data_IF_439455875223
#
_entry.id   IF_439455875223
#
_cell.length_a   1.000
_cell.length_b   1.000
_cell.length_c   1.000
_cell.angle_alpha   90.00
_cell.angle_beta   90.00
_cell.angle_gamma   90.00
#
_symmetry.space_group_name_H-M   'P 1'
#
loop_
_entity.id
_entity.type
_entity.pdbx_description
1 polymer ?
#
# COMPACT_ATOMS: atom_id res chain seq x y z
N UNK A 1 14.17 -22.19 11.78
CA UNK A 1 13.23 -21.41 11.08
C UNK A 1 12.50 -21.93 9.88
N UNK A 2 10.95 -22.59 9.91
CA UNK A 2 10.68 -23.08 8.79
C UNK A 2 10.02 -21.97 7.87
N UNK A 3 10.69 -22.18 6.73
CA UNK A 3 9.31 -20.91 5.50
C UNK A 3 8.44 -21.94 4.79
N UNK A 4 7.79 -21.30 5.30
CA UNK A 4 5.95 -22.24 4.45
C UNK A 4 5.32 -21.79 3.14
N UNK A 5 6.74 -19.74 2.89
CA UNK A 5 5.68 -19.25 1.68
C UNK A 5 5.82 -19.94 0.00
N UNK A 6 6.67 -21.22 0.42
CA UNK A 6 6.70 -21.80 -0.81
C UNK A 6 5.29 -22.22 -1.84
N UNK A 7 4.18 -22.09 -1.15
CA UNK A 7 3.07 -22.29 -1.84
C UNK A 7 2.14 -20.58 -2.35
N UNK A 8 3.01 -19.93 -2.31
CA UNK A 8 2.22 -18.98 -2.66
C UNK A 8 3.59 -17.57 -3.60
N UNK A 9 3.71 -18.07 -4.56
CA UNK A 9 4.97 -17.59 -5.85
C UNK A 9 4.41 -16.20 -5.83
N UNK A 10 3.37 -15.84 -5.96
CA UNK A 10 3.19 -14.49 -6.20
C UNK A 10 2.42 -13.73 -5.44
N UNK A 11 3.00 -14.05 -3.88
CA UNK A 11 2.98 -13.08 -2.36
C UNK A 11 3.38 -11.91 -2.81
N UNK A 12 2.71 -10.98 -2.87
CA UNK A 12 3.19 -9.32 -2.92
C UNK A 12 3.07 -8.58 -2.05
N UNK A 13 1.58 -8.54 -1.04
CA UNK A 13 1.18 -7.60 -0.35
C UNK A 13 1.22 -8.66 0.84
N UNK A 14 1.76 -7.99 2.06
CA UNK A 14 1.67 -8.73 3.77
C UNK A 14 1.30 -8.18 4.55
N UNK A 15 -0.29 -8.37 5.15
CA UNK A 15 -1.04 -7.49 6.08
C UNK A 15 -0.91 -8.38 7.09
N UNK A 16 -0.69 -8.06 8.39
CA UNK A 16 -0.61 -8.58 9.94
C UNK A 16 -2.00 -7.65 10.40
N UNK A 17 -2.41 -8.69 10.58
CA UNK A 17 -3.98 -7.91 11.77
C UNK A 17 -4.01 -9.32 12.83
N UNK A 18 -4.64 -8.05 14.12
CA UNK A 18 -5.02 -8.98 15.26
C UNK A 18 -6.72 -8.59 15.52
N UNK A 19 -7.19 -9.95 15.46
CA UNK A 19 -8.64 -10.05 15.74
C UNK A 19 -9.16 -10.73 16.92
N UNK A 20 -9.41 -9.83 17.96
CA UNK A 20 -9.33 -10.06 19.38
C UNK A 20 -8.38 -10.91 19.72
N UNK A 21 -7.05 -10.77 19.92
CA UNK A 21 -6.31 -11.32 20.74
C UNK A 21 -5.16 -12.65 19.70
N UNK A 22 -5.97 -12.94 18.53
CA UNK A 22 -5.21 -14.07 17.52
C UNK A 22 -5.20 -12.85 16.21
N UNK A 23 -3.57 -13.24 15.69
CA UNK A 23 -2.88 -12.60 15.16
C UNK A 23 -3.19 -13.74 13.25
N UNK A 24 -3.33 -12.71 12.45
CA UNK A 24 -3.42 -13.01 11.24
C UNK A 24 -2.41 -12.33 9.93
N UNK A 25 -2.32 -13.43 9.08
CA UNK A 25 -1.69 -12.84 7.79
C UNK A 25 -2.75 -12.97 7.15
N UNK A 26 -2.39 -11.83 6.04
CA UNK A 26 -3.74 -11.06 4.60
C UNK A 26 -2.48 -11.55 3.67
N UNK A 27 -2.45 -12.28 2.92
CA UNK A 27 -1.57 -12.07 1.55
C UNK A 27 -2.19 -12.20 0.17
N UNK A 28 -1.91 -10.90 -0.47
CA UNK A 28 -1.97 -10.72 -1.83
C UNK A 28 -1.27 -11.11 -2.65
N UNK A 29 -1.81 -12.61 -3.32
CA UNK A 29 -0.62 -13.12 -4.21
C UNK A 29 -1.33 -13.34 -5.32
N UNK A 30 -0.73 -12.50 -6.54
CA UNK A 30 -0.76 -11.94 -7.61
C UNK A 30 -0.63 -13.48 -8.74
N UNK A 31 -0.02 -14.23 -8.62
CA UNK A 31 0.19 -15.75 -9.37
C UNK A 31 -1.07 -16.31 -9.03
N UNK A 32 -1.66 -16.57 -7.76
CA UNK A 32 -2.49 -16.93 -7.97
C UNK A 32 -4.28 -16.50 -8.17
N UNK A 33 -4.18 -15.47 -8.21
CA UNK A 33 -5.20 -14.24 -7.95
C UNK A 33 -6.54 -14.08 -7.12
N UNK A 34 -5.86 -14.60 -6.15
CA UNK A 34 -6.58 -14.35 -4.88
C UNK A 34 -5.89 -13.98 -3.70
N UNK A 35 -6.52 -13.57 -2.22
CA UNK A 35 -6.15 -13.25 -1.36
C UNK A 35 -6.19 -14.24 0.16
N UNK A 36 -5.13 -14.53 0.58
CA UNK A 36 -5.40 -15.79 1.36
C UNK A 36 -4.79 -15.01 2.69
N UNK A 37 -6.01 -15.58 3.75
CA UNK A 37 -6.14 -15.39 5.16
C UNK A 37 -5.07 -16.68 5.93
N UNK A 38 -3.87 -16.46 6.55
CA UNK A 38 -3.53 -17.57 6.95
C UNK A 38 -3.07 -17.45 8.52
N UNK A 39 -2.76 -18.29 9.61
CA UNK A 39 -2.20 -17.85 10.86
C UNK A 39 -0.87 -18.06 10.73
N UNK A 40 0.18 -17.65 11.92
CA UNK A 40 1.51 -16.69 11.76
C UNK A 40 2.03 -18.41 11.57
N UNK A 41 1.64 -19.33 11.46
CA UNK A 41 2.33 -20.90 10.84
C UNK A 41 1.94 -21.34 9.75
N UNK A 42 1.25 -20.29 8.89
CA UNK A 42 0.99 -20.52 7.69
C UNK A 42 -0.35 -21.58 7.12
N UNK A 43 -1.25 -21.83 8.11
CA UNK A 43 -2.51 -22.68 7.95
C UNK A 43 -3.48 -21.21 7.67
N UNK A 44 -4.30 -21.92 6.35
CA UNK A 44 -5.20 -21.24 5.65
C UNK A 44 -6.31 -21.52 6.65
N UNK A 45 -6.58 -20.03 6.96
CA UNK A 45 -8.01 -19.96 7.69
C UNK A 45 -9.35 -19.67 6.02
N UNK A 46 -8.56 -18.38 5.47
CA UNK A 46 -9.69 -18.18 4.59
C UNK A 46 -9.67 -17.69 2.87
N UNK A 47 -9.68 -17.93 2.24
CA UNK A 47 -9.44 -17.52 1.01
C UNK A 47 -10.38 -16.56 -0.17
N UNK A 48 -9.74 -15.39 -0.46
CA UNK A 48 -10.81 -14.36 -1.14
C UNK A 48 -10.42 -14.73 -2.12
N UNK A 49 -11.44 -15.30 -3.06
CA UNK A 49 -11.15 -15.59 -4.39
C UNK A 49 -11.28 -14.25 -5.08
N UNK A 50 -10.69 -14.30 -7.02
CA UNK A 50 -11.30 -12.85 -7.58
C UNK A 50 -13.01 -13.17 -7.44
N UNK A 51 -12.83 -11.43 -7.63
CA UNK A 51 -14.89 -10.99 -7.01
C UNK A 51 -15.99 -11.63 -8.43
N UNK A 52 -15.58 -12.87 -8.95
CA UNK A 52 -16.56 -12.97 -10.13
C UNK A 52 -18.12 -12.30 -10.10
N UNK A 53 -18.28 -12.23 -8.85
CA UNK A 53 -20.29 -11.79 -8.95
C UNK A 53 -19.89 -10.15 -8.82
N UNK A 54 -18.73 -9.26 -9.51
CA UNK A 54 -18.84 -8.16 -9.42
C UNK A 54 -19.52 -8.16 -10.76
N UNK A 55 -19.08 -8.67 -12.04
CA UNK A 55 -18.94 -8.89 -13.29
C UNK A 55 -18.03 -8.02 -13.80
N UNK A 56 -17.13 -7.21 -12.97
CA UNK A 56 -16.12 -6.57 -13.27
C UNK A 56 -15.02 -7.00 -13.94
N UNK A 57 -14.55 -8.06 -13.92
CA UNK A 57 -13.19 -9.09 -14.46
C UNK A 57 -13.73 -10.19 -15.42
N UNK A 58 -12.90 -10.14 -16.34
CA UNK A 58 -14.30 -11.18 -17.55
C UNK A 58 -13.39 -12.64 -17.16
N UNK A 59 -12.11 -12.82 -16.75
CA UNK A 59 -11.57 -14.25 -15.96
C UNK A 59 -10.85 -13.81 -14.77
N UNK A 60 -10.62 -14.51 -14.20
CA UNK A 60 -9.59 -15.18 -13.39
C UNK A 60 -8.20 -14.31 -13.34
N UNK A 61 -7.89 -14.00 -14.52
CA UNK A 61 -6.30 -13.95 -14.74
C UNK A 61 -6.78 -11.95 -14.90
N UNK A 62 -7.62 -11.78 -15.27
CA UNK A 62 -7.79 -9.55 -14.78
C UNK A 62 -7.65 -9.43 -13.63
N UNK A 63 -7.35 -10.34 -12.47
CA UNK A 63 -7.34 -9.57 -10.95
C UNK A 63 -6.22 -10.45 -10.60
N UNK A 64 -5.27 -9.14 -10.18
CA UNK A 64 -4.26 -9.08 -9.81
C UNK A 64 -3.68 -8.34 -8.83
N UNK A 65 -4.46 -8.62 -7.52
CA UNK A 65 -4.37 -8.03 -6.04
C UNK A 65 -2.87 -8.24 -5.55
N UNK A 66 -2.27 -6.56 -5.44
CA UNK A 66 -1.21 -6.16 -4.88
C UNK A 66 -1.55 -6.03 -3.51
N UNK A 67 -2.39 -5.58 -2.53
CA UNK A 67 -2.73 -5.10 -1.38
C UNK A 67 -3.32 -5.28 -0.43
N UNK A 68 -3.50 -5.38 0.89
CA UNK A 68 -4.78 -5.35 1.75
C UNK A 68 -4.54 -4.33 2.80
N UNK A 69 -6.12 -4.23 3.75
CA UNK A 69 -6.00 -3.28 4.65
C UNK A 69 -7.05 -3.36 5.21
N UNK A 70 -6.93 -3.77 6.68
CA UNK A 70 -8.30 -4.65 7.64
C UNK A 70 -8.74 -2.88 8.10
N UNK A 71 -9.61 -2.63 8.43
CA UNK A 71 -10.55 -1.77 9.47
C UNK A 71 -10.60 -2.46 10.53
N UNK A 72 -10.81 -1.31 11.54
CA UNK A 72 -11.28 -1.58 12.90
C UNK A 72 -12.25 -2.59 13.00
N UNK A 73 -13.66 -2.57 12.53
CA UNK A 73 -14.47 -3.38 12.05
C UNK A 73 -14.61 -4.64 11.82
N UNK A 74 -13.27 -5.01 11.18
CA UNK A 74 -13.20 -6.32 10.47
C UNK A 74 -13.14 -6.08 9.14
N UNK A 75 -13.55 -5.04 8.24
CA UNK A 75 -13.69 -5.22 6.92
C UNK A 75 -12.59 -5.12 6.58
N UNK A 76 -12.55 -5.71 5.16
CA UNK A 76 -11.19 -6.51 4.39
C UNK A 76 -11.16 -4.96 2.90
N UNK A 77 -9.93 -4.44 2.68
CA UNK A 77 -9.88 -4.30 1.39
C UNK A 77 -8.86 -4.32 0.55
N UNK A 78 -8.78 -4.77 -0.41
CA UNK A 78 -7.95 -5.14 -1.20
C UNK A 78 -8.25 -4.52 -2.66
N UNK A 79 -6.23 -4.05 -2.86
CA UNK A 79 -6.38 -3.09 -3.96
C UNK A 79 -5.93 -4.15 -5.03
N UNK A 80 -6.52 -4.19 -6.62
CA UNK A 80 -5.84 -4.70 -7.76
C UNK A 80 -5.38 -3.94 -8.65
N UNK A 81 -4.06 -3.51 -7.95
CA UNK A 81 -3.65 -2.77 -8.30
C UNK A 81 -2.46 -3.27 -9.56
N UNK A 82 -2.54 -4.62 -10.26
CA UNK A 82 -1.72 -4.92 -10.93
C UNK A 82 -2.66 -5.24 -12.20
N UNK A 83 -4.16 -5.77 -11.54
CA UNK A 83 -5.47 -5.75 -12.46
C UNK A 83 -6.35 -4.50 -13.40
N UNK A 84 -7.48 -4.48 -12.85
CA UNK A 84 -8.31 -4.13 -13.95
C UNK A 84 -8.33 -2.27 -12.68
N UNK A 85 -7.90 -2.27 -11.77
CA UNK A 85 -7.57 -1.58 -10.41
C UNK A 85 -8.65 -0.48 -9.57
N UNK A 86 -9.73 -1.95 -9.56
CA UNK A 86 -10.37 -1.74 -8.58
C UNK A 86 -9.90 -2.16 -6.88
N UNK A 87 -10.49 -1.45 -6.27
CA UNK A 87 -10.53 -1.71 -4.53
C UNK A 87 -11.48 -2.25 -4.19
N UNK A 88 -11.84 -3.71 -3.75
CA UNK A 88 -12.76 -4.77 -4.01
C UNK A 88 -12.98 -4.41 -2.04
N UNK A 89 -14.14 -3.90 -1.34
CA UNK A 89 -14.57 -4.16 0.04
C UNK A 89 -15.47 -5.43 0.34
N UNK A 90 -14.73 -6.06 1.54
CA UNK A 90 -15.34 -7.32 2.03
C UNK A 90 -16.07 -6.77 3.48
N UNK A 91 -16.82 -7.56 4.22
CA UNK A 91 -17.13 -7.62 5.31
C UNK A 91 -16.26 -8.16 6.27
N UNK A 92 -16.52 -8.23 7.52
CA UNK A 92 -15.48 -8.96 8.35
C UNK A 92 -15.86 -10.27 8.45
N UNK A 93 -17.21 -11.14 7.22
CA UNK A 93 -17.27 -12.50 7.39
C UNK A 93 -16.67 -12.90 5.61
N UNK A 94 -16.44 -12.27 5.21
CA UNK A 94 -15.59 -12.22 3.83
C UNK A 94 -16.86 -12.00 3.15
N UNK A 95 -18.01 -11.50 3.11
CA UNK A 95 -18.81 -11.07 1.76
C UNK A 95 -18.53 -9.50 1.15
N UNK A 96 -18.91 -10.08 -0.26
CA UNK A 96 -18.26 -8.36 -0.92
C UNK A 96 -19.80 -7.61 -0.38
N UNK A 97 -18.90 -6.27 -0.22
CA UNK A 97 -19.86 -4.97 0.12
C UNK A 97 -20.01 -4.28 -0.63
N UNK A 98 -18.81 -4.00 -1.58
CA UNK A 98 -19.11 -3.03 -2.69
C UNK A 98 -17.37 -3.11 -3.55
N UNK A 99 -17.48 -2.49 -4.36
CA UNK A 99 -16.05 -2.61 -5.57
C UNK A 99 -16.16 -0.84 -5.87
N UNK A 100 -15.32 -0.30 -5.83
CA UNK A 100 -14.95 0.90 -6.44
C UNK A 100 -13.68 1.47 -7.24
N UNK A 101 -13.34 2.44 -7.68
CA UNK A 101 -12.44 2.60 -8.66
C UNK A 101 -12.38 2.09 -10.01
N UNK A 102 -11.42 1.35 -10.50
CA UNK A 102 -11.07 1.04 -11.40
C UNK A 102 -9.74 2.26 -12.28
N UNK A 103 -9.25 1.40 -13.07
CA UNK A 103 -8.41 2.70 -14.42
C UNK A 103 -8.58 3.57 -15.19
N UNK A 104 -8.26 4.52 -14.90
CA UNK A 104 -8.87 6.04 -15.84
C UNK A 104 -8.05 7.07 -14.90
N UNK A 105 -8.11 8.12 -15.09
CA UNK A 105 -7.38 9.40 -14.99
C UNK A 105 -8.55 10.17 -14.15
N UNK A 106 -9.73 10.03 -14.22
CA UNK A 106 -10.69 10.68 -13.09
C UNK A 106 -10.31 11.15 -11.87
N UNK A 107 -10.41 11.80 -11.05
CA UNK A 107 -10.06 11.82 -9.41
C UNK A 107 -10.07 10.17 -8.58
N UNK A 108 -11.09 9.74 -9.17
CA UNK A 108 -11.75 8.55 -8.00
C UNK A 108 -11.44 7.27 -9.05
N UNK A 109 -10.51 7.06 -10.34
CA UNK A 109 -9.86 6.24 -10.98
C UNK A 109 -8.32 6.24 -10.25
N UNK A 110 -7.52 5.03 -10.88
CA UNK A 110 -6.49 4.83 -10.86
C UNK A 110 -5.79 4.35 -11.91
N UNK A 111 -4.52 4.67 -12.19
CA UNK A 111 -3.01 4.61 -12.77
C UNK A 111 -2.48 3.58 -11.69
N UNK A 112 -2.70 2.38 -11.65
CA UNK A 112 -1.64 1.40 -10.69
C UNK A 112 -2.29 1.63 -9.39
N UNK A 113 -3.19 1.33 -8.62
CA UNK A 113 -3.75 1.53 -7.51
C UNK A 113 -3.22 0.75 -7.07
N UNK A 114 -1.58 0.51 -5.94
CA UNK A 114 -0.77 -0.41 -5.78
C UNK A 114 -0.69 -0.98 -4.14
N UNK A 115 -0.83 -0.32 -3.28
CA UNK A 115 -0.75 0.13 -2.00
C UNK A 115 -1.99 0.74 -1.47
N UNK A 116 -2.55 -0.25 -0.17
CA UNK A 116 -3.75 0.60 0.18
C UNK A 116 -3.74 0.52 2.13
N UNK A 117 -3.87 1.31 3.06
CA UNK A 117 -3.94 1.30 4.49
C UNK A 117 -5.40 2.08 4.64
N UNK A 118 -5.60 1.33 6.07
CA UNK A 118 -6.39 2.15 6.86
C UNK A 118 -6.18 3.76 7.78
N UNK A 119 -6.50 5.16 7.40
CA UNK A 119 -5.84 5.93 8.12
C UNK A 119 -6.91 6.27 9.02
N UNK A 120 -6.93 5.98 10.31
CA UNK A 120 -7.82 5.79 11.44
C UNK A 120 -6.89 7.16 12.56
N UNK A 121 -5.88 7.72 12.07
CA UNK A 121 -5.32 8.77 12.59
C UNK A 121 -6.29 9.62 13.53
N UNK A 122 -7.84 10.21 13.13
CA UNK A 122 -8.55 10.51 13.07
C UNK A 122 -9.68 9.57 13.78
N UNK A 123 -10.07 9.04 14.47
CA UNK A 123 -10.70 7.64 14.71
C UNK A 123 -12.49 8.64 14.49
N UNK A 124 -12.95 9.74 13.88
CA UNK A 124 -13.87 10.20 13.90
C UNK A 124 -14.28 10.61 12.63
N UNK A 125 -13.11 10.49 11.65
CA UNK A 125 -13.01 10.33 10.24
C UNK A 125 -11.95 9.07 9.39
N UNK A 126 -12.16 8.32 9.72
CA UNK A 126 -11.57 7.15 9.25
C UNK A 126 -11.33 6.72 8.09
N UNK A 127 -10.07 6.53 7.12
CA UNK A 127 -10.22 6.84 5.37
C UNK A 127 -9.56 5.59 5.09
N UNK A 128 -9.93 5.59 3.68
CA UNK A 128 -8.77 4.49 3.11
C UNK A 128 -7.71 5.56 2.17
N UNK A 129 -6.59 5.28 2.57
CA UNK A 129 -5.48 5.57 1.58
C UNK A 129 -4.76 4.41 0.32
N UNK A 130 -5.30 5.18 -0.61
CA UNK A 130 -4.89 4.43 -1.96
C UNK A 130 -3.32 4.68 -2.27
N UNK A 131 -2.71 4.58 -2.74
CA UNK A 131 -1.54 5.03 -4.09
C UNK A 131 -1.87 4.56 -5.48
N UNK A 132 -2.32 6.21 -6.22
CA UNK A 132 -2.48 6.04 -7.35
C UNK A 132 -0.33 6.36 -7.53
N UNK A 133 -0.04 5.18 -7.79
CA UNK A 133 1.56 5.14 -7.78
C UNK A 133 1.86 6.19 -9.45
N UNK A 134 1.16 5.61 -10.47
CA UNK A 134 1.74 6.46 -11.87
C UNK A 134 0.97 8.14 -11.73
N UNK A 135 0.52 8.23 -11.39
CA UNK A 135 -0.44 9.53 -10.84
C UNK A 135 0.65 10.24 -9.92
N UNK A 136 1.52 9.89 -9.01
CA UNK A 136 2.30 10.35 -8.07
C UNK A 136 1.29 10.60 -6.83
N UNK A 137 0.69 9.93 -6.55
CA UNK A 137 -0.48 10.52 -6.10
C UNK A 137 -0.88 9.64 -4.75
N UNK A 138 -1.27 10.06 -3.21
CA UNK A 138 -1.83 9.00 -2.59
C UNK A 138 -3.54 9.83 -2.35
N UNK A 139 -4.74 8.90 -2.50
CA UNK A 139 -5.90 9.40 -2.87
C UNK A 139 -6.64 8.76 -1.42
N UNK A 140 -7.67 9.39 -0.84
CA UNK A 140 -8.40 9.61 0.00
C UNK A 140 -9.70 8.82 -0.36
N UNK A 141 -10.42 8.29 0.04
CA UNK A 141 -11.76 7.43 0.03
C UNK A 141 -12.31 7.42 1.61
N UNK A 142 -13.59 7.74 1.49
CA UNK A 142 -14.32 6.79 2.78
C UNK A 142 -14.55 5.45 2.79
N UNK A 143 -14.73 4.46 3.50
CA UNK A 143 -14.68 3.27 3.81
C UNK A 143 -16.43 2.69 3.27
N UNK A 144 -16.86 3.21 2.70
CA UNK A 144 -18.24 3.41 1.43
C UNK A 144 -17.59 3.28 0.60
N UNK A 145 -16.32 3.99 0.07
CA UNK A 145 -15.70 3.75 -1.37
C UNK A 145 -15.97 5.35 -2.34
N UNK A 146 -16.63 6.18 -1.15
CA UNK A 146 -16.88 7.62 -2.03
C UNK A 146 -15.11 8.47 -1.82
N UNK A 147 -14.94 8.91 -2.88
CA UNK A 147 -13.85 9.71 -3.48
C UNK A 147 -13.52 11.05 -2.73
N UNK A 148 -12.64 11.71 -1.36
CA UNK A 148 -12.74 12.85 -0.90
C UNK A 148 -11.82 13.85 -1.39
N UNK A 149 -10.23 13.34 -1.36
CA UNK A 149 -9.39 14.11 -2.68
C UNK A 149 -8.23 13.12 -2.48
N UNK A 150 -6.88 13.92 -3.28
CA UNK A 150 -5.93 13.50 -3.05
C UNK A 150 -4.80 14.31 -2.57
N UNK A 151 -3.39 13.54 -2.23
CA UNK A 151 -2.20 13.92 -1.08
C UNK A 151 -1.45 14.41 -2.60
N UNK A 152 -0.60 15.34 -3.34
CA UNK A 152 0.12 15.19 -4.47
C UNK A 152 1.61 15.17 -3.68
N UNK A 153 2.30 13.94 -4.55
CA UNK A 153 3.80 13.89 -4.22
C UNK A 153 4.16 13.73 -5.59
N UNK A 154 4.41 14.87 -6.48
CA UNK A 154 5.16 15.09 -7.49
C UNK A 154 6.10 14.15 -7.74
N UNK A 155 6.51 13.63 -8.56
CA UNK A 155 7.98 12.90 -8.53
C UNK A 155 8.11 11.64 -7.54
N UNK A 156 7.72 11.45 -6.88
CA UNK A 156 7.51 9.99 -6.07
C UNK A 156 6.47 9.07 -6.13
N UNK A 157 6.66 7.62 -7.16
CA UNK A 157 6.30 6.53 -7.33
C UNK A 157 5.87 5.63 -6.24
N UNK A 158 4.85 6.58 -5.32
CA UNK A 158 4.58 5.17 -4.46
C UNK A 158 3.98 4.18 -4.21
N UNK A 159 4.88 3.10 -3.20
CA UNK A 159 4.45 2.03 -3.00
C UNK A 159 2.93 1.59 -2.06
N UNK A 160 3.48 1.58 -0.59
CA UNK A 160 2.68 0.86 0.57
C UNK A 160 2.37 2.24 1.33
N UNK A 161 1.80 2.31 1.60
CA UNK A 161 1.05 3.80 3.14
C UNK A 161 1.62 3.06 4.32
N UNK A 162 1.65 3.24 5.25
CA UNK A 162 2.42 2.96 6.33
C UNK A 162 2.17 3.56 7.45
N UNK A 163 1.32 3.88 8.50
CA UNK A 163 0.77 4.44 9.20
C UNK A 163 1.79 4.06 10.87
N UNK A 164 2.18 5.08 11.13
CA UNK A 164 2.84 5.17 12.84
C UNK A 164 2.48 6.39 13.61
N UNK A 165 1.88 6.24 14.77
CA UNK A 165 1.58 6.96 15.24
C UNK A 165 0.90 8.23 14.55
N UNK A 166 1.06 9.42 14.31
CA UNK A 166 0.92 10.57 13.53
C UNK A 166 1.36 10.92 12.33
N UNK A 167 2.29 9.82 11.53
CA UNK A 167 2.79 9.92 9.89
C UNK A 167 2.29 8.79 9.27
N UNK A 168 2.44 8.99 8.39
CA UNK A 168 2.37 8.38 7.19
C UNK A 168 3.65 7.78 6.61
N UNK A 169 4.21 6.72 6.63
CA UNK A 169 5.63 6.36 5.58
C UNK A 169 5.38 5.77 4.48
N UNK A 170 5.90 5.95 3.73
CA UNK A 170 5.89 5.46 1.81
C UNK A 170 7.08 5.48 1.27
N UNK A 171 7.11 3.98 1.30
CA UNK A 171 8.10 3.52 0.18
C UNK A 171 7.99 3.93 -1.33
N UNK A 172 8.99 5.10 -1.77
CA UNK A 172 9.40 5.15 -3.01
C UNK A 172 9.84 4.83 -4.34
N UNK A 173 9.35 4.03 -4.53
CA UNK A 173 10.00 3.12 -5.70
C UNK A 173 10.58 3.39 -6.76
N UNK A 174 10.59 4.71 -7.41
CA UNK A 174 11.15 5.48 -8.62
C UNK A 174 10.85 6.97 -7.88
N UNK A 175 11.97 7.86 -8.75
CA UNK A 175 11.37 8.90 -8.27
C UNK A 175 12.24 9.96 -9.62
N UNK A 176 11.18 11.43 -9.87
CA UNK A 176 11.69 12.13 -10.57
C UNK A 176 10.89 11.53 -11.92
N UNK A 177 11.58 11.30 -13.23
CA UNK A 177 11.07 10.57 -14.16
C UNK A 177 10.37 9.18 -13.95
N UNK A 178 10.21 8.69 -13.48
CA UNK A 178 10.36 6.91 -12.57
C UNK A 178 11.19 6.40 -13.26
N UNK A 179 12.77 6.97 -13.66
CA UNK A 179 14.05 5.87 -13.98
C UNK A 179 14.25 4.82 -12.66
N UNK A 180 14.28 3.95 -13.36
CA UNK A 180 14.66 2.31 -12.25
C UNK A 180 15.82 3.04 -11.22
N UNK A 181 15.78 2.33 -9.88
CA UNK A 181 16.92 2.53 -8.88
C UNK A 181 17.06 3.47 -8.27
N UNK A 182 15.87 4.70 -8.11
CA UNK A 182 16.01 6.11 -7.99
C UNK A 182 14.78 6.31 -6.67
N UNK A 183 14.68 5.09 -5.68
CA UNK A 183 13.64 4.86 -4.90
C UNK A 183 14.51 5.39 -3.49
N UNK A 184 14.04 6.31 -3.22
CA UNK A 184 14.09 7.05 -1.50
C UNK A 184 12.54 6.43 -0.69
N UNK A 185 12.61 7.27 0.98
CA UNK A 185 11.19 7.33 1.95
C UNK A 185 10.53 8.41 1.66
N UNK A 186 9.11 8.37 1.62
CA UNK A 186 8.13 9.83 1.61
C UNK A 186 7.83 9.62 3.36
N UNK A 187 7.16 10.68 4.15
CA UNK A 187 7.44 10.50 5.20
C UNK A 187 5.98 11.78 5.39
N UNK A 188 5.35 12.08 5.53
CA UNK A 188 3.80 12.68 5.98
C UNK A 188 4.12 13.12 7.52
N UNK A 189 3.52 14.35 7.76
CA UNK A 189 2.98 14.31 9.32
C UNK A 189 1.51 14.15 8.98
N UNK A 190 0.68 14.60 10.18
CA UNK A 190 -0.13 14.62 11.14
C UNK A 190 -1.25 15.31 10.06
N UNK A 191 -1.25 16.75 8.77
CA UNK A 191 -1.86 17.16 8.34
C UNK A 191 -1.69 17.01 6.61
N UNK A 192 -0.99 15.76 6.29
CA UNK A 192 -0.27 15.09 5.66
C UNK A 192 0.41 15.96 4.61
N UNK A 193 0.98 16.78 4.88
CA UNK A 193 2.37 17.21 4.49
C UNK A 193 4.04 16.85 4.23
N UNK A 194 4.17 16.00 3.13
CA UNK A 194 5.38 15.86 3.11
C UNK A 194 6.70 16.29 3.89
N UNK A 195 7.10 16.03 4.81
CA UNK A 195 7.98 16.82 6.33
C UNK A 195 9.23 16.25 5.90
N UNK A 196 9.69 14.58 5.67
CA UNK A 196 10.84 14.32 5.16
C UNK A 196 10.89 13.19 4.16
N UNK A 197 12.34 13.15 3.68
CA UNK A 197 12.75 12.11 2.43
C UNK A 197 13.82 11.66 2.48
N UNK A 198 13.95 10.54 3.26
CA UNK A 198 15.07 9.70 3.43
C UNK A 198 15.80 8.88 2.21
N UNK A 199 16.96 9.41 1.60
CA UNK A 199 17.45 9.08 0.01
C UNK A 199 16.80 10.11 -0.82
N UNK A 200 15.83 11.32 -0.56
CA UNK A 200 15.51 11.69 -1.08
C UNK A 200 15.88 13.50 -1.08
N UNK A 201 15.73 13.89 -2.21
CA UNK A 201 15.50 15.62 -2.22
C UNK A 201 14.52 16.51 -1.05
N UNK A 202 15.28 17.33 -0.24
CA UNK A 202 14.11 18.05 0.94
C UNK A 202 13.17 18.68 0.10
N UNK A 203 11.97 18.17 0.79
CA UNK A 203 10.63 18.52 0.72
C UNK A 203 10.81 20.48 0.82
N UNK A 204 10.27 21.00 -0.87
CA UNK A 204 10.66 22.31 -0.62
C UNK A 204 8.80 22.25 -1.37
N UNK A 205 8.17 23.76 -1.09
CA UNK A 205 6.83 23.72 -0.90
C UNK A 205 6.60 25.41 -1.65
N UNK A 206 6.22 25.59 -2.66
CA UNK A 206 5.95 27.35 -3.58
C UNK A 206 4.42 27.24 -3.56
N UNK A 207 3.94 28.73 -2.73
CA UNK A 207 2.62 28.58 -2.82
C UNK A 207 1.81 27.81 -2.56
N UNK A 208 2.21 26.60 -1.45
CA UNK A 208 1.50 25.56 -0.25
C UNK A 208 1.83 24.24 -1.42
N UNK A 209 2.32 24.84 -2.68
CA UNK A 209 2.19 23.14 -3.84
C UNK A 209 4.47 22.75 -3.71
N UNK A 210 3.61 21.56 -3.30
CA UNK A 210 5.27 20.57 -3.11
C UNK A 210 5.72 20.31 -4.56
N UNK A 211 6.81 20.73 -5.00
CA UNK A 211 7.75 20.63 -6.12
C UNK A 211 8.70 19.21 -6.23
N UNK A 212 8.78 19.27 -7.41
CA UNK A 212 8.56 17.45 -7.41
C UNK A 212 10.17 17.19 -7.08
N UNK A 213 9.80 15.83 -5.99
CA UNK A 213 10.67 15.14 -5.28
C UNK A 213 12.08 14.37 -6.52
N UNK A 214 12.93 13.96 -5.99
CA UNK A 214 13.77 13.01 -6.77
C UNK A 214 14.79 12.49 -5.87
N UNK A 215 15.61 11.40 -6.11
CA UNK A 215 16.38 10.42 -5.16
C UNK A 215 17.93 11.47 -5.10
N UNK A 216 18.19 11.77 -4.20
CA UNK A 216 19.55 12.68 -4.02
C UNK A 216 20.77 11.83 -3.22
N UNK A 217 20.72 10.97 -2.62
CA UNK A 217 21.16 10.02 -2.34
C UNK A 217 20.85 8.55 -2.54
N UNK A 218 21.95 7.59 -3.14
CA UNK A 218 21.64 6.25 -3.39
C UNK A 218 21.77 5.24 -2.08
N UNK A 219 21.34 5.62 -1.35
CA UNK A 219 21.10 4.75 -0.20
C UNK A 219 19.89 3.28 0.00
N UNK A 220 18.90 3.82 -1.55
CA UNK A 220 17.72 2.57 -1.91
C UNK A 220 18.12 2.47 -3.19
N UNK A 221 17.31 1.97 -3.75
CA UNK A 221 17.83 1.09 -5.32
C UNK A 221 15.87 1.27 -5.44
N UNK A 222 15.13 0.06 -5.03
CA UNK A 222 13.73 0.29 -5.50
C UNK A 222 12.98 -0.19 -4.14
N UNK A 223 12.45 0.94 -3.10
CA UNK A 223 12.25 0.40 -1.60
C UNK A 223 10.79 0.42 -2.43
N UNK A 224 10.15 -1.04 -1.52
CA UNK A 224 9.23 -1.30 -2.00
C UNK A 224 7.59 -1.67 -0.94
N UNK A 225 8.22 -1.60 0.21
CA UNK A 225 7.80 -1.83 1.47
C UNK A 225 8.28 -0.91 2.69
N UNK A 226 8.19 -0.61 3.77
CA UNK A 226 8.56 -0.21 5.13
C UNK A 226 8.07 -0.32 5.84
N UNK A 227 7.94 -0.63 7.32
CA UNK A 227 7.86 -0.80 8.38
C UNK A 227 8.67 0.01 9.53
N UNK A 228 8.12 0.13 10.76
CA UNK A 228 8.33 1.17 11.64
C UNK A 228 8.23 0.74 13.15
N UNK A 229 9.23 0.92 13.48
CA UNK A 229 9.04 -0.07 15.08
C UNK A 229 9.01 1.23 16.21
N UNK A 230 8.40 0.73 17.50
CA UNK A 230 8.54 1.53 18.65
C UNK A 230 9.45 2.73 18.95
N UNK A 231 10.87 2.54 18.14
CA UNK A 231 11.77 3.79 18.47
C UNK A 231 11.64 4.39 17.12
N UNK A 232 10.50 4.28 16.25
CA UNK A 232 10.58 5.26 15.24
C UNK A 232 11.34 4.45 14.26
N UNK A 233 12.46 3.52 14.28
CA UNK A 233 13.48 3.18 13.56
C UNK A 233 12.57 2.66 12.12
N UNK A 234 13.10 2.81 10.85
CA UNK A 234 12.63 2.51 9.77
C UNK A 234 13.32 0.87 9.22
N UNK A 235 12.53 0.12 8.53
CA UNK A 235 12.93 -1.04 8.12
C UNK A 235 12.50 -1.06 6.37
N UNK A 236 12.95 -0.69 5.60
CA UNK A 236 12.64 -1.00 4.22
C UNK A 236 12.96 -1.94 3.38
N UNK A 237 12.13 -2.71 2.89
CA UNK A 237 12.44 -3.94 1.90
C UNK A 237 12.28 -3.36 0.56
N UNK A 238 13.18 -3.82 -0.29
CA UNK A 238 13.17 -3.89 -1.30
C UNK A 238 13.32 -4.83 -2.56
N UNK A 239 12.35 -4.45 -3.71
CA UNK A 239 12.15 -5.09 -4.73
C UNK A 239 13.47 -5.17 -5.76
N UNK A 240 13.53 -6.67 -6.61
CA UNK A 240 14.51 -6.58 -7.62
C UNK A 240 15.98 -5.68 -7.10
N UNK A 241 16.67 -6.11 -5.85
CA UNK A 241 17.40 -5.09 -5.69
C UNK A 241 18.89 -6.45 -5.12
N UNK A 242 19.05 -7.31 -5.87
CA UNK A 242 19.78 -8.47 -5.71
C UNK A 242 20.33 -8.96 -4.10
N UNK A 243 19.13 -10.22 -3.74
CA UNK A 243 19.31 -10.76 -2.36
C UNK A 243 19.91 -9.68 -1.20
N UNK A 244 19.05 -8.36 -1.39
CA UNK A 244 19.75 -7.42 -0.11
C UNK A 244 18.93 -7.43 0.96
N UNK A 245 19.29 -7.65 2.25
CA UNK A 245 18.83 -7.50 3.46
C UNK A 245 17.80 -6.07 3.38
N UNK A 246 16.82 -5.91 4.20
CA UNK A 246 15.75 -4.76 4.60
C UNK A 246 17.11 -3.66 5.03
N UNK A 247 17.12 -2.59 4.90
CA UNK A 247 17.62 -1.91 5.43
C UNK A 247 17.23 -1.31 6.64
N UNK A 248 17.77 -1.38 7.74
CA UNK A 248 17.10 -0.10 9.28
C UNK A 248 17.92 1.16 8.78
N UNK A 249 16.92 2.36 9.07
CA UNK A 249 17.52 3.76 9.20
C UNK A 249 17.08 3.99 10.40
N UNK A 250 18.02 4.12 11.43
CA UNK A 250 17.52 4.97 12.61
C UNK A 250 17.08 6.60 12.94
N UNK A 251 16.34 6.98 13.99
CA UNK A 251 15.74 8.10 13.81
C UNK A 251 16.96 8.67 14.73
N UNK A 252 17.62 10.12 14.07
CA UNK A 252 18.57 10.17 15.08
C UNK A 252 17.52 12.04 15.83
#
# INVERSE_FOLDING_TARGET
MDAWVKDYPGAHGLTLHDENGEEFLYIADNDRHEVIKTTLEGKVVHIFPYPKETGKYENKEAYIPTETAIASNGDLFVSDGYGSQYIIHYDSQGNLKNIFGGRGDEPHLFQNAHGICIDDRDPENVVVLITARQQNKLKRFTLEGDYIDSIDLPGAYICRPVIHNKHIYLATIWSGDGSEGTGFISILDENNTLVSAPGGSTPEYENATLRPMHQTLRVFRHPHDVCVDEDENLYVAQWNSWDTYPIKLYRV
#
